data_IF_819204462078
#
_entry.id   IF_819204462078
#
_cell.length_a   1.000
_cell.length_b   1.000
_cell.length_c   1.000
_cell.angle_alpha   90.00
_cell.angle_beta   90.00
_cell.angle_gamma   90.00
#
_symmetry.space_group_name_H-M   'P 1'
#
loop_
_entity.id
_entity.type
_entity.pdbx_description
1 polymer ?
#
# COMPACT_ATOMS: atom_id res chain seq x y z
N UNK A 1 14.41 35.43 -2.47
CA UNK A 1 13.73 34.46 -3.06
C UNK A 1 13.39 33.36 -2.39
N UNK A 2 12.33 33.71 -1.36
CA UNK A 2 11.55 32.38 -0.25
C UNK A 2 10.94 31.66 -1.77
N UNK A 3 11.38 30.19 -1.28
CA UNK A 3 10.26 29.52 -2.66
C UNK A 3 9.10 29.26 -1.36
N UNK A 4 8.02 29.40 -1.78
CA UNK A 4 6.70 29.32 -0.60
C UNK A 4 6.77 27.50 -1.03
N UNK A 5 7.39 26.68 -0.37
CA UNK A 5 7.12 25.33 -0.20
C UNK A 5 5.56 25.03 -0.29
N UNK A 6 4.84 25.65 -1.62
CA UNK A 6 3.62 24.83 -1.00
C UNK A 6 3.41 23.76 -0.58
N UNK A 7 2.93 23.90 0.51
CA UNK A 7 2.72 22.31 1.52
C UNK A 7 1.59 21.77 0.76
N UNK A 8 1.59 20.91 0.26
CA UNK A 8 0.69 20.32 -0.17
C UNK A 8 0.17 19.51 0.89
N UNK A 9 -1.53 18.80 0.70
CA UNK A 9 -2.14 18.60 1.59
C UNK A 9 -2.82 17.38 1.15
N UNK A 10 -3.82 16.61 1.77
CA UNK A 10 -4.70 15.41 1.06
C UNK A 10 -6.04 16.00 1.04
N UNK A 11 -6.71 15.96 0.49
CA UNK A 11 -8.40 16.25 0.14
C UNK A 11 -9.02 14.84 -0.48
N UNK A 12 -10.31 14.44 0.05
CA UNK A 12 -11.26 13.05 -0.37
C UNK A 12 -11.68 13.65 -1.71
N UNK A 13 -11.34 12.21 -2.50
CA UNK A 13 -11.87 12.50 -3.92
C UNK A 13 -13.24 12.11 -4.14
N UNK A 14 -13.38 13.06 -5.16
CA UNK A 14 -15.08 12.76 -5.42
C UNK A 14 -15.52 11.67 -5.30
N UNK A 15 -14.42 11.15 -6.72
CA UNK A 15 -15.43 9.50 -6.80
C UNK A 15 -14.04 8.59 -6.72
N UNK A 16 -14.07 7.75 -5.91
CA UNK A 16 -13.17 6.91 -5.20
C UNK A 16 -12.60 5.93 -6.72
N UNK A 17 -11.27 5.90 -6.44
CA UNK A 17 -10.83 4.89 -7.68
C UNK A 17 -11.18 3.78 -7.24
N UNK A 18 -11.04 2.63 -8.32
CA UNK A 18 -11.14 0.99 -8.33
C UNK A 18 -9.72 0.75 -7.40
N UNK A 19 -9.99 -0.09 -6.53
CA UNK A 19 -9.06 -0.72 -5.62
C UNK A 19 -8.25 -1.72 -6.20
N UNK A 20 -6.72 -1.34 -6.40
CA UNK A 20 -6.11 -2.81 -7.11
C UNK A 20 -5.17 -3.25 -5.87
N UNK A 21 -4.89 -2.78 -4.60
CA UNK A 21 -4.38 -3.11 -3.48
C UNK A 21 -5.09 -3.13 -2.20
N UNK A 22 -5.16 -3.67 -1.08
CA UNK A 22 -5.58 -3.52 0.25
C UNK A 22 -4.15 -3.14 1.04
N UNK A 23 -4.11 -2.18 1.75
CA UNK A 23 -3.14 -1.39 2.55
C UNK A 23 -3.30 -1.69 3.93
N UNK A 24 -3.17 -1.69 4.90
CA UNK A 24 -3.29 -1.82 6.40
C UNK A 24 -2.58 -1.98 7.35
N UNK A 25 -2.14 -0.97 8.66
CA UNK A 25 -1.30 -0.87 9.19
C UNK A 25 -1.79 -1.52 10.78
N UNK A 26 -0.53 -1.63 11.33
CA UNK A 26 -0.98 -2.20 12.73
C UNK A 26 -1.67 -3.55 12.97
N UNK A 27 -2.28 -3.45 13.82
CA UNK A 27 -3.72 -4.69 14.05
C UNK A 27 -4.71 -4.76 12.62
N UNK A 28 -4.75 -3.63 11.78
CA UNK A 28 -5.35 -4.04 10.80
C UNK A 28 -4.83 -4.75 9.66
N UNK A 29 -3.25 -4.54 9.61
CA UNK A 29 -2.48 -5.56 9.39
C UNK A 29 -2.72 -7.40 9.71
N UNK A 30 -2.16 -7.27 11.00
CA UNK A 30 -2.60 -8.55 10.92
C UNK A 30 -3.67 -8.91 11.15
N UNK A 31 -5.12 -8.75 11.51
CA UNK A 31 -6.58 -8.99 10.76
C UNK A 31 -6.56 -9.20 9.17
N UNK A 32 -5.74 -8.70 8.12
CA UNK A 32 -5.68 -8.55 6.86
C UNK A 32 -4.60 -9.75 6.68
N UNK A 33 -3.65 -10.17 7.09
CA UNK A 33 -2.69 -11.43 7.12
C UNK A 33 -3.37 -12.72 7.71
N UNK A 34 -4.46 -12.36 8.53
CA UNK A 34 -5.25 -13.51 9.12
C UNK A 34 -6.39 -13.85 7.83
N UNK A 35 -7.08 -12.78 7.36
CA UNK A 35 -7.79 -13.39 6.74
C UNK A 35 -7.09 -13.70 5.49
N UNK A 36 -5.76 -13.77 4.96
CA UNK A 36 -4.94 -14.20 3.89
C UNK A 36 -5.14 -15.53 4.16
N UNK A 37 -4.56 -16.42 5.56
CA UNK A 37 -4.39 -17.50 5.31
C UNK A 37 -6.07 -18.47 5.40
N UNK A 38 -7.11 -17.65 4.87
CA UNK A 38 -8.45 -18.19 4.96
C UNK A 38 -8.98 -18.20 3.70
N UNK A 39 -7.95 -17.59 2.52
CA UNK A 39 -8.18 -17.46 1.61
C UNK A 39 -8.30 -18.72 0.71
N UNK A 40 -9.04 -18.94 -0.54
CA UNK A 40 -9.42 -20.34 -0.95
C UNK A 40 -8.08 -20.18 -2.10
N UNK A 41 -7.17 -21.01 -2.10
CA UNK A 41 -5.87 -21.19 -3.15
C UNK A 41 -5.89 -20.53 -4.25
N UNK A 42 -7.29 -20.54 -5.22
CA UNK A 42 -7.59 -20.34 -6.35
C UNK A 42 -7.27 -18.17 -6.45
N UNK A 43 -8.08 -17.94 -5.39
CA UNK A 43 -7.83 -16.47 -4.94
C UNK A 43 -6.88 -15.98 -4.53
N UNK A 44 -6.00 -17.12 -3.50
CA UNK A 44 -4.52 -16.58 -2.92
C UNK A 44 -3.65 -16.09 -4.18
N UNK A 45 -3.56 -17.01 -5.31
CA UNK A 45 -2.85 -17.09 -6.54
C UNK A 45 -2.91 -15.73 -6.81
N UNK A 46 -3.98 -15.00 -7.19
CA UNK A 46 -4.20 -13.79 -7.81
C UNK A 46 -3.53 -13.13 -7.46
N UNK A 47 -3.36 -13.15 -6.11
CA UNK A 47 -2.90 -11.81 -5.11
C UNK A 47 -1.42 -11.85 -4.80
N UNK A 48 -0.38 -10.75 -4.51
CA UNK A 48 0.61 -11.03 -4.21
C UNK A 48 0.99 -9.57 -3.04
N UNK A 49 1.62 -9.80 -2.30
CA UNK A 49 1.79 -9.09 -1.28
C UNK A 49 3.14 -9.01 -0.32
N UNK A 50 3.25 -7.74 -0.18
CA UNK A 50 4.72 -7.19 0.44
C UNK A 50 4.41 -6.38 2.15
N UNK A 51 5.43 -6.49 3.31
CA UNK A 51 5.56 -6.05 4.51
C UNK A 51 6.82 -4.97 4.47
N UNK A 52 6.52 -4.33 5.45
CA UNK A 52 7.38 -3.51 5.65
C UNK A 52 7.13 -2.84 7.31
N UNK A 53 8.05 -3.13 7.75
CA UNK A 53 7.78 -2.00 8.95
C UNK A 53 6.23 -2.92 9.97
N UNK A 54 5.67 -2.09 10.18
CA UNK A 54 4.01 -2.52 10.53
C UNK A 54 2.94 -2.20 9.03
N UNK A 55 3.23 -2.30 8.28
CA UNK A 55 2.04 -2.15 6.92
C UNK A 55 2.01 -3.38 6.27
N UNK A 56 1.43 -4.03 5.83
CA UNK A 56 0.84 -4.56 4.87
C UNK A 56 0.31 -4.45 3.76
N UNK A 57 1.30 -4.57 2.59
CA UNK A 57 0.37 -4.34 1.32
C UNK A 57 -0.05 -5.63 0.13
N UNK A 58 -1.65 -6.07 -0.02
CA UNK A 58 -1.70 -6.96 -1.10
C UNK A 58 -2.13 -6.46 -2.17
N UNK A 59 -1.53 -6.65 -3.39
CA UNK A 59 -2.54 -6.39 -4.54
C UNK A 59 -3.10 -7.09 -5.17
N UNK A 60 -3.81 -6.75 -6.16
CA UNK A 60 -4.79 -8.19 -6.76
C UNK A 60 -6.09 -7.05 -7.48
N UNK A 61 -6.96 -7.79 -8.40
CA UNK A 61 -8.15 -7.21 -8.82
C UNK A 61 -8.81 -6.83 -7.70
N UNK A 62 -9.61 -6.00 -8.07
CA UNK A 62 -11.00 -5.31 -6.68
C UNK A 62 -11.70 -6.61 -6.46
N UNK A 63 -12.19 -7.63 -7.22
CA UNK A 63 -12.85 -8.97 -6.85
C UNK A 63 -12.31 -9.91 -6.03
N UNK A 64 -10.84 -9.78 -6.16
CA UNK A 64 -9.71 -10.89 -5.29
C UNK A 64 -9.43 -10.47 -4.19
N UNK A 65 -9.61 -8.83 -3.71
CA UNK A 65 -8.89 -8.11 -2.88
C UNK A 65 -9.92 -8.81 -1.56
N UNK A 66 -9.44 -8.90 -0.22
CA UNK A 66 -9.32 -8.97 0.96
C UNK A 66 -10.23 -7.84 1.60
N UNK A 67 -12.00 -7.75 1.67
CA UNK A 67 -12.51 -6.77 2.56
C UNK A 67 -12.34 -7.19 4.00
N UNK A 68 -11.67 -6.43 5.10
CA UNK A 68 -11.38 -6.38 6.35
C UNK A 68 -11.41 -5.45 6.50
N UNK A 69 -11.99 -4.97 8.10
CA UNK A 69 -12.40 -3.64 9.11
C UNK A 69 -10.64 -3.78 9.31
N UNK A 70 -11.18 -2.21 8.81
CA UNK A 70 -9.71 -1.01 8.87
C UNK A 70 -8.64 -1.09 8.18
N UNK A 71 -9.13 -1.99 7.17
CA UNK A 71 -8.21 -1.84 5.39
C UNK A 71 -8.73 -1.02 4.93
N UNK A 72 -7.62 0.09 4.20
CA UNK A 72 -7.73 0.99 3.02
C UNK A 72 -7.52 0.54 1.95
N UNK A 73 -7.36 1.22 0.65
CA UNK A 73 -7.28 0.62 -0.57
C UNK A 73 -6.67 1.90 -1.45
N UNK A 74 -5.67 0.87 -2.30
CA UNK A 74 -5.02 1.88 -3.01
C UNK A 74 -5.39 1.48 -4.69
N UNK A 75 -4.69 2.31 -5.51
CA UNK A 75 -4.82 2.18 -6.99
C UNK A 75 -3.76 2.79 -7.67
N UNK A 76 -3.16 2.43 -8.64
CA UNK A 76 -2.16 3.26 -9.66
C UNK A 76 -2.65 4.33 -10.35
N UNK A 77 -1.77 5.45 -9.88
CA UNK A 77 -2.82 6.56 -10.64
C UNK A 77 -2.75 6.78 -12.29
N UNK A 78 -3.49 7.47 -13.09
CA UNK A 78 -3.67 6.93 -14.38
C UNK A 78 -2.17 8.08 -15.16
N UNK A 79 -2.07 9.11 -14.49
CA UNK A 79 -1.11 10.35 -14.73
C UNK A 79 0.04 10.17 -14.38
N UNK A 80 0.35 8.75 -13.55
CA UNK A 80 1.79 8.55 -12.83
C UNK A 80 1.85 7.52 -12.32
N UNK A 81 1.84 6.31 -13.41
CA UNK A 81 2.09 4.75 -13.55
C UNK A 81 3.31 4.06 -12.29
N UNK A 82 4.06 4.96 -11.99
CA UNK A 82 4.80 4.39 -10.90
C UNK A 82 4.27 4.69 -9.64
N UNK A 83 3.15 5.34 -9.15
CA UNK A 83 2.67 5.87 -7.89
C UNK A 83 1.44 5.52 -7.67
N UNK A 84 1.10 4.69 -6.56
CA UNK A 84 0.35 4.62 -6.10
C UNK A 84 -0.51 4.96 -5.09
N UNK A 85 -2.03 5.32 -5.06
CA UNK A 85 -2.58 6.61 -4.14
C UNK A 85 -3.53 5.81 -3.31
N UNK A 86 -3.90 6.71 -2.24
CA UNK A 86 -5.32 5.61 -1.60
C UNK A 86 -6.30 6.15 -2.78
N UNK A 87 -7.38 5.26 -2.93
CA UNK A 87 -8.72 5.02 -3.06
C UNK A 87 -9.45 6.38 -3.20
N UNK A 88 -9.73 6.87 -1.83
CA UNK A 88 -10.59 7.95 -1.35
C UNK A 88 -9.82 8.76 -1.26
N UNK A 89 -8.63 9.28 -1.29
CA UNK A 89 -7.81 10.34 -1.18
C UNK A 89 -7.08 10.66 -2.09
N UNK A 90 -7.15 12.28 -2.18
CA UNK A 90 -5.85 12.64 -3.50
C UNK A 90 -4.78 13.66 -2.91
N UNK A 91 -3.72 13.80 -3.23
CA UNK A 91 -3.22 15.33 -2.96
C UNK A 91 -3.33 16.39 -3.57
N UNK A 92 -3.40 17.24 -2.92
CA UNK A 92 -3.73 18.87 -3.42
C UNK A 92 -2.43 19.24 -4.91
N UNK A 93 -1.79 18.20 -4.69
CA UNK A 93 -0.76 19.07 -5.64
C UNK A 93 -0.63 18.28 -6.85
N UNK A 94 -0.27 18.74 -8.08
CA UNK A 94 -0.46 17.57 -9.19
C UNK A 94 0.24 16.40 -9.18
N UNK A 95 -0.11 15.63 -9.67
CA UNK A 95 0.19 14.20 -9.26
C UNK A 95 1.37 13.71 -10.44
N UNK A 96 1.57 14.22 -11.34
CA UNK A 96 2.41 14.12 -12.20
C UNK A 96 4.02 14.33 -11.46
N UNK A 97 3.75 16.00 -11.01
CA UNK A 97 4.72 16.54 -10.00
C UNK A 97 5.33 15.70 -9.15
N UNK A 98 4.30 14.95 -8.57
CA UNK A 98 4.86 14.66 -7.00
C UNK A 98 5.31 13.33 -7.54
N UNK A 99 5.19 12.35 -8.50
CA UNK A 99 5.42 10.98 -9.49
C UNK A 99 7.37 11.30 -9.55
N UNK A 100 7.29 12.59 -10.47
CA UNK A 100 8.96 12.58 -10.87
C UNK A 100 9.93 13.10 -9.13
N UNK A 101 8.78 13.96 -8.76
CA UNK A 101 9.46 13.95 -7.39
C UNK A 101 10.11 12.73 -6.48
N UNK A 102 8.70 12.19 -6.16
CA UNK A 102 9.35 10.86 -5.60
C UNK A 102 10.12 9.65 -6.64
N UNK A 103 10.06 9.30 -7.83
CA UNK A 103 10.97 8.52 -8.44
C UNK A 103 12.75 9.45 -8.64
N UNK A 104 12.80 10.90 -8.39
CA UNK A 104 14.35 11.50 -8.32
C UNK A 104 14.64 10.62 -6.88
N UNK A 105 13.64 10.57 -5.69
CA UNK A 105 14.10 10.66 -4.43
C UNK A 105 14.42 9.34 -4.33
N UNK A 106 13.48 8.24 -4.69
CA UNK A 106 13.75 6.86 -4.35
C UNK A 106 13.91 6.24 -5.96
N UNK A 107 15.17 5.01 -5.20
CA UNK A 107 15.68 4.51 -5.89
C UNK A 107 15.14 3.12 -6.51
N UNK A 108 13.61 3.44 -6.04
CA UNK A 108 12.55 1.98 -6.18
C UNK A 108 11.61 2.54 -6.85
N UNK A 109 10.88 1.68 -7.42
CA UNK A 109 9.64 1.53 -7.97
C UNK A 109 8.96 -0.01 -8.19
N UNK A 110 7.60 0.34 -8.36
CA UNK A 110 6.39 1.20 -7.79
C UNK A 110 6.54 1.87 -6.44
N UNK A 111 5.80 2.97 -6.19
CA UNK A 111 6.28 3.47 -5.09
C UNK A 111 4.14 3.95 -4.29
N UNK A 112 4.04 3.25 -3.15
CA UNK A 112 2.69 3.70 -2.79
C UNK A 112 3.15 4.89 -2.03
N UNK A 113 2.55 5.59 -1.83
CA UNK A 113 2.32 7.35 -1.31
C UNK A 113 1.32 7.77 -0.24
N UNK A 114 1.38 7.05 1.00
CA UNK A 114 -0.05 7.01 1.87
C UNK A 114 0.13 8.22 2.71
N UNK A 115 -1.26 8.52 3.23
CA UNK A 115 -1.53 9.94 3.97
C UNK A 115 -1.36 9.48 5.81
N UNK A 116 -2.10 8.84 6.02
CA UNK A 116 -1.89 8.22 7.15
C UNK A 116 -1.48 6.68 7.69
N UNK A 117 -0.80 6.64 8.72
CA UNK A 117 0.40 7.56 9.03
C UNK A 117 1.43 7.78 7.34
N UNK A 118 1.69 8.82 7.53
CA UNK A 118 2.64 9.33 6.49
C UNK A 118 3.78 8.38 6.04
N UNK A 119 3.85 7.52 5.22
CA UNK A 119 4.46 6.94 4.58
C UNK A 119 4.32 6.91 2.95
N UNK A 120 5.81 6.03 2.90
CA UNK A 120 6.47 6.00 1.09
C UNK A 120 6.37 4.57 1.20
N UNK A 121 5.82 3.62 0.71
CA UNK A 121 5.99 2.46 1.12
C UNK A 121 6.65 1.68 -0.41
N UNK A 122 7.40 1.01 -0.77
CA UNK A 122 8.14 0.74 -2.38
C UNK A 122 7.35 -0.71 -2.29
N UNK A 123 6.79 -1.13 -3.30
CA UNK A 123 6.12 -2.19 -4.23
C UNK A 123 6.85 -2.92 -4.90
N UNK A 124 8.32 -2.92 -5.01
CA UNK A 124 9.14 -3.55 -6.21
C UNK A 124 9.37 -5.33 -5.34
N UNK A 125 8.87 -5.35 -4.44
CA UNK A 125 8.97 -6.14 -3.91
C UNK A 125 7.26 -7.27 -3.64
N UNK A 126 6.30 -6.95 -4.39
CA UNK A 126 5.02 -7.35 -4.40
C UNK A 126 5.39 -9.29 -4.63
N UNK A 127 4.86 -10.23 -3.77
CA UNK A 127 5.82 -11.56 -4.02
C UNK A 127 4.53 -12.51 -4.20
N UNK A 128 3.99 -13.26 -4.76
CA UNK A 128 2.63 -14.38 -4.69
C UNK A 128 1.78 -14.88 -3.37
N UNK A 129 1.37 -14.30 -2.93
CA UNK A 129 0.45 -14.99 -1.63
C UNK A 129 0.92 -16.62 -1.52
N UNK A 130 1.63 -16.96 -0.99
CA UNK A 130 1.72 -18.61 -0.44
C UNK A 130 1.65 -18.42 1.14
N UNK A 131 1.67 -19.60 1.52
CA UNK A 131 1.87 -19.90 3.22
C UNK A 131 2.70 -19.81 3.84
N UNK A 132 4.12 -19.70 3.00
CA UNK A 132 5.41 -19.90 3.48
C UNK A 132 5.93 -17.92 3.26
N UNK A 133 5.14 -17.38 2.25
CA UNK A 133 5.43 -16.00 1.97
C UNK A 133 4.86 -15.15 3.42
N UNK A 134 3.63 -15.92 3.40
CA UNK A 134 2.23 -15.20 4.85
C UNK A 134 3.37 -15.42 6.38
N UNK A 135 4.00 -16.72 6.25
CA UNK A 135 5.03 -17.46 7.66
C UNK A 135 5.81 -16.20 7.83
N UNK A 136 6.65 -15.73 6.69
CA UNK A 136 7.88 -15.22 6.89
C UNK A 136 7.75 -13.87 7.11
N UNK A 137 6.24 -13.12 6.85
CA UNK A 137 5.86 -11.94 6.80
C UNK A 137 5.88 -12.04 8.38
N UNK A 138 4.64 -13.09 9.19
CA UNK A 138 4.48 -12.97 10.81
C UNK A 138 5.46 -12.76 11.55
N UNK A 139 6.61 -13.98 10.79
CA UNK A 139 8.52 -14.04 11.53
C UNK A 139 8.86 -12.60 11.93
N UNK A 140 8.76 -11.94 10.90
CA UNK A 140 9.72 -10.45 10.82
C UNK A 140 8.84 -9.81 11.96
N UNK A 141 7.40 -9.41 11.77
CA UNK A 141 6.95 -9.02 12.99
C UNK A 141 7.03 -9.25 14.56
N UNK A 142 6.84 -10.77 14.61
CA UNK A 142 7.27 -11.21 16.05
C UNK A 142 8.84 -10.61 16.50
N UNK A 143 9.97 -10.82 15.37
CA UNK A 143 11.12 -10.41 15.98
C UNK A 143 11.19 -9.23 16.26
N UNK A 144 9.94 -7.80 15.37
CA UNK A 144 10.45 -6.53 15.34
C UNK A 144 10.40 -6.31 16.58
N UNK A 145 9.21 -6.48 17.54
CA UNK A 145 8.44 -6.63 18.73
C UNK A 145 9.34 -6.99 20.42
N UNK A 146 10.65 -8.33 20.18
CA UNK A 146 11.51 -8.82 20.60
C UNK A 146 12.39 -7.88 20.89
N UNK A 147 12.68 -7.23 20.08
CA UNK A 147 13.91 -5.97 20.02
C UNK A 147 13.49 -4.64 20.52
N UNK A 148 12.69 -4.14 21.40
CA UNK A 148 11.58 -2.88 21.92
C UNK A 148 11.72 -3.04 23.36
#
# INVERSE_FOLDING_TARGET
MSADHYAWTWRPRQVPADPQAAVAWGDAARRLHARLLLLADAQAARLHATASGDVLVVAGTAADLPWVDGVAYAAVHPDAPGLWLPTSWEPTAPVDVLGQTLSARFKRSPLLLWREPQAVVPLDRLLPVTVEHLQRIATQWGASHATA
#
